data_IF_769727363746
#
_entry.id   IF_769727363746
#
_cell.length_a   1.000
_cell.length_b   1.000
_cell.length_c   1.000
_cell.angle_alpha   90.00
_cell.angle_beta   90.00
_cell.angle_gamma   90.00
#
_symmetry.space_group_name_H-M   'P 1'
#
loop_
_entity.id
_entity.type
_entity.pdbx_description
1 polymer ?
#
# COMPACT_ATOMS: atom_id res chain seq x y z
N UNK A 1 -2.57 22.86 -9.39
CA UNK A 1 -1.68 21.95 -9.98
C UNK A 1 -1.25 22.68 -11.45
N UNK A 2 0.20 21.85 -11.47
CA UNK A 2 1.37 22.43 -11.75
C UNK A 2 0.53 22.02 -13.35
N UNK A 3 0.07 21.15 -13.48
CA UNK A 3 -0.16 20.22 -14.73
C UNK A 3 -1.55 20.14 -15.41
N UNK A 4 -2.31 21.20 -14.84
CA UNK A 4 -3.67 21.57 -15.35
C UNK A 4 -4.93 19.86 -15.08
N UNK A 5 -4.36 19.33 -13.86
CA UNK A 5 -4.93 18.24 -13.29
C UNK A 5 -6.32 18.46 -12.34
N UNK A 6 -7.13 19.11 -11.88
CA UNK A 6 -8.21 18.82 -10.78
C UNK A 6 -7.62 17.69 -9.87
N UNK A 7 -7.99 18.51 -8.19
CA UNK A 7 -7.18 17.39 -7.16
C UNK A 7 -7.69 17.78 -6.29
N UNK A 8 -8.61 17.32 -5.62
CA UNK A 8 -9.50 16.88 -4.52
C UNK A 8 -7.91 16.04 -3.42
N UNK A 9 -7.95 16.46 -2.17
CA UNK A 9 -7.34 16.16 -1.16
C UNK A 9 -8.00 16.09 0.23
N UNK A 10 -7.88 15.32 1.29
CA UNK A 10 -8.26 15.17 2.90
C UNK A 10 -7.20 15.24 3.40
N UNK A 11 -6.71 15.47 4.60
CA UNK A 11 -6.14 15.11 5.85
C UNK A 11 -6.58 14.35 6.50
N UNK A 12 -6.36 12.79 6.95
CA UNK A 12 -6.98 11.91 7.81
C UNK A 12 -5.64 10.79 8.30
N UNK A 13 -6.38 10.54 9.36
CA UNK A 13 -5.34 9.94 10.49
C UNK A 13 -6.05 8.19 10.21
N UNK A 14 -4.94 7.45 9.53
CA UNK A 14 -5.50 5.99 9.04
C UNK A 14 -4.85 5.48 9.98
N UNK A 15 -4.66 5.61 11.13
CA UNK A 15 -4.35 4.77 12.53
C UNK A 15 -5.64 4.94 13.42
N UNK A 16 -6.44 5.92 12.81
CA UNK A 16 -7.59 6.02 13.75
C UNK A 16 -8.62 5.34 13.09
N UNK A 17 -9.47 4.08 13.10
CA UNK A 17 -10.35 3.52 12.32
C UNK A 17 -11.64 4.48 12.26
N UNK A 18 -11.83 5.44 13.21
CA UNK A 18 -13.14 6.14 12.66
C UNK A 18 -13.09 7.72 11.86
N UNK A 19 -13.70 7.74 11.23
CA UNK A 19 -13.74 9.22 9.96
C UNK A 19 -12.85 8.23 8.58
N UNK A 20 -12.38 7.12 8.73
CA UNK A 20 -11.95 7.22 7.30
C UNK A 20 -13.09 6.45 5.92
N UNK A 21 -14.17 5.93 6.59
CA UNK A 21 -15.59 5.58 5.80
C UNK A 21 -15.72 7.30 5.56
N UNK A 22 -15.93 8.04 6.16
CA UNK A 22 -16.69 9.45 5.97
C UNK A 22 -15.56 10.44 5.12
N UNK A 23 -14.31 10.16 5.57
CA UNK A 23 -13.17 10.89 4.70
C UNK A 23 -13.22 10.42 2.98
N UNK A 24 -13.42 8.76 2.86
CA UNK A 24 -13.40 8.67 1.67
C UNK A 24 -14.94 9.36 0.94
N UNK A 25 -15.93 9.08 1.61
CA UNK A 25 -17.03 9.50 1.49
C UNK A 25 -16.97 10.77 0.97
N UNK A 26 -16.70 11.75 1.65
CA UNK A 26 -16.38 13.46 1.33
C UNK A 26 -15.41 13.78 0.12
N UNK A 27 -14.49 12.47 -0.35
CA UNK A 27 -13.77 13.10 -1.34
C UNK A 27 -14.54 11.99 -2.98
N UNK A 28 -14.94 11.11 -2.74
CA UNK A 28 -16.19 10.48 -3.78
C UNK A 28 -17.40 11.63 -3.91
N UNK A 29 -17.73 12.54 -3.28
CA UNK A 29 -18.45 13.59 -3.48
C UNK A 29 -17.90 14.82 -4.44
N UNK A 30 -16.91 14.75 -4.44
CA UNK A 30 -16.19 16.19 -4.60
C UNK A 30 -15.26 15.90 -6.37
N UNK A 31 -15.63 14.39 -6.83
CA UNK A 31 -15.09 14.31 -7.92
C UNK A 31 -15.31 13.12 -8.74
N UNK A 32 -14.88 12.99 -9.99
CA UNK A 32 -14.88 11.49 -10.86
C UNK A 32 -14.70 10.15 -9.61
N UNK A 33 -15.63 9.40 -10.13
CA UNK A 33 -15.35 7.73 -9.96
C UNK A 33 -13.67 7.36 -10.15
N UNK A 34 -13.17 7.07 -9.27
CA UNK A 34 -11.59 6.47 -9.22
C UNK A 34 -12.26 5.27 -10.33
N UNK A 35 -11.03 5.66 -11.19
CA UNK A 35 -10.61 4.66 -12.36
C UNK A 35 -9.59 3.61 -11.42
N UNK A 36 -8.29 3.66 -10.65
CA UNK A 36 -7.36 3.66 -9.67
C UNK A 36 -7.25 3.88 -8.29
N UNK A 37 -7.37 2.96 -7.82
CA UNK A 37 -7.08 3.01 -5.84
C UNK A 37 -5.65 2.73 -5.54
N UNK A 38 -4.49 3.38 -4.87
CA UNK A 38 -3.36 3.32 -4.52
C UNK A 38 -3.56 3.59 -3.10
N UNK A 39 -3.21 2.29 -2.68
CA UNK A 39 -2.90 2.16 -1.03
C UNK A 39 -1.48 2.11 -0.81
N UNK A 40 -1.22 3.09 -0.36
CA UNK A 40 0.55 3.42 -0.54
C UNK A 40 0.80 4.22 1.29
N UNK A 41 0.19 4.88 1.81
CA UNK A 41 0.68 5.07 3.25
C UNK A 41 0.47 3.76 3.79
N UNK A 42 2.12 3.45 4.65
CA UNK A 42 2.47 2.66 5.33
C UNK A 42 3.40 2.99 6.38
N UNK A 43 3.43 2.32 7.71
CA UNK A 43 5.38 2.42 8.49
C UNK A 43 6.06 0.57 8.83
N UNK A 44 7.03 1.19 9.34
CA UNK A 44 7.57 0.15 9.47
C UNK A 44 7.93 -0.20 11.26
N UNK A 45 8.21 -0.56 11.75
CA UNK A 45 8.78 -1.29 13.32
C UNK A 45 9.89 -2.28 12.46
N UNK A 46 10.87 -1.93 13.97
CA UNK A 46 12.16 -2.79 14.22
C UNK A 46 12.22 -2.40 15.30
N UNK A 47 12.09 -4.37 15.80
CA UNK A 47 12.55 -4.57 17.51
C UNK A 47 12.27 -6.16 17.64
N UNK A 48 12.62 -6.61 18.36
CA UNK A 48 12.09 -7.77 18.83
C UNK A 48 10.24 -8.11 18.95
N UNK A 49 10.17 -9.29 18.40
CA UNK A 49 8.82 -9.74 17.77
C UNK A 49 8.42 -9.95 19.19
N UNK A 50 9.08 -11.01 19.90
CA UNK A 50 8.00 -10.76 21.06
C UNK A 50 7.66 -10.27 22.59
N UNK A 51 8.99 -9.33 21.95
CA UNK A 51 8.95 -8.09 22.96
C UNK A 51 8.09 -6.52 22.71
N UNK A 52 7.39 -6.64 21.50
CA UNK A 52 6.71 -5.61 21.03
C UNK A 52 5.47 -5.36 21.62
N UNK A 53 5.43 -4.11 22.35
CA UNK A 53 4.58 -3.29 22.91
C UNK A 53 2.81 -3.81 22.22
N UNK A 54 2.30 -4.21 22.37
CA UNK A 54 0.69 -4.95 21.84
C UNK A 54 0.15 -3.64 21.20
N UNK A 55 0.26 -2.35 21.78
CA UNK A 55 -0.42 -1.09 21.32
C UNK A 55 0.26 -1.06 20.02
N UNK A 56 1.88 -0.92 19.78
CA UNK A 56 2.80 -1.06 18.45
C UNK A 56 2.53 -2.14 17.51
N UNK A 57 1.79 -3.08 17.95
CA UNK A 57 1.67 -4.51 16.96
C UNK A 57 0.11 -3.93 16.23
N UNK A 58 -0.88 -3.65 17.28
CA UNK A 58 -2.18 -3.35 17.28
C UNK A 58 -1.96 -1.76 15.85
N UNK A 59 -1.63 -0.85 16.34
CA UNK A 59 -0.90 0.48 15.80
C UNK A 59 -0.52 0.14 14.43
N UNK A 60 0.42 -1.01 13.79
CA UNK A 60 1.28 -1.04 13.12
C UNK A 60 0.25 -1.92 11.86
N UNK A 61 -0.64 -3.44 12.31
CA UNK A 61 -1.55 -3.88 11.39
C UNK A 61 -2.99 -2.35 11.09
N UNK A 62 -3.38 -1.83 11.98
CA UNK A 62 -4.16 -0.81 11.82
C UNK A 62 -3.83 0.12 11.10
N UNK A 63 -2.81 0.27 10.21
CA UNK A 63 -2.27 1.23 9.68
C UNK A 63 -2.37 0.17 8.05
N UNK A 64 -1.16 -0.74 8.58
CA UNK A 64 -0.73 -1.48 7.13
C UNK A 64 -1.70 -2.01 6.56
N UNK A 65 -2.28 -2.55 7.04
CA UNK A 65 -4.00 -3.62 6.86
C UNK A 65 -5.25 -3.16 6.81
N UNK A 66 -5.69 -2.94 8.18
CA UNK A 66 -6.59 -2.52 9.09
C UNK A 66 -7.76 -1.51 7.31
N UNK A 67 -6.91 -0.33 8.07
CA UNK A 67 -7.00 0.95 7.02
C UNK A 67 -6.98 0.96 5.71
N UNK A 68 -6.28 0.10 4.82
CA UNK A 68 -6.38 -0.58 3.77
C UNK A 68 -7.42 -1.33 3.21
N UNK A 69 -8.09 -2.13 4.42
CA UNK A 69 -9.61 -3.02 4.22
C UNK A 69 -10.36 -1.66 4.30
N UNK A 70 -11.02 -0.64 5.49
CA UNK A 70 -11.29 0.63 5.44
C UNK A 70 -11.91 1.23 4.64
N UNK A 71 -10.62 1.42 3.52
CA UNK A 71 -10.61 2.58 2.54
C UNK A 71 -11.20 1.82 1.27
N UNK A 72 -10.56 0.40 0.38
CA UNK A 72 -11.25 -0.18 0.39
C UNK A 72 -12.98 -0.41 0.16
N UNK A 73 -13.14 -0.76 1.63
CA UNK A 73 -14.65 -0.56 1.72
C UNK A 73 -15.93 0.42 1.31
N UNK A 74 -15.01 1.66 1.33
CA UNK A 74 -15.17 2.82 0.97
C UNK A 74 -15.60 3.16 -0.07
N UNK A 75 -14.48 2.99 -1.20
CA UNK A 75 -14.00 3.01 -2.59
C UNK A 75 -14.61 1.92 -3.26
N UNK A 76 -14.31 1.09 -3.24
CA UNK A 76 -14.23 -0.21 -4.58
C UNK A 76 -16.04 -0.50 -4.68
N UNK A 77 -16.83 -0.01 -3.58
CA UNK A 77 -18.23 -0.12 -4.53
C UNK A 77 -18.61 0.72 -4.91
N UNK A 78 -18.36 2.10 -5.54
CA UNK A 78 -18.23 2.81 -6.51
C UNK A 78 -17.68 2.69 -7.55
N UNK A 79 -16.54 2.04 -7.76
CA UNK A 79 -15.91 1.40 -8.90
C UNK A 79 -16.38 0.34 -9.38
N UNK A 80 -17.33 -0.20 -8.93
CA UNK A 80 -17.92 -1.71 -9.61
C UNK A 80 -18.81 -1.26 -11.12
N UNK A 81 -19.27 0.48 -10.82
CA UNK A 81 -19.55 0.45 -12.60
C UNK A 81 -19.25 0.57 -13.63
N UNK A 82 -17.81 0.92 -13.57
CA UNK A 82 -17.62 1.01 -15.01
C UNK A 82 -15.83 0.14 -14.56
N UNK A 83 -15.32 -0.69 -13.35
CA UNK A 83 -14.65 -1.57 -13.06
C UNK A 83 -13.76 -0.42 -12.54
N UNK A 84 -12.24 -1.49 -12.33
CA UNK A 84 -11.17 -0.77 -11.99
C UNK A 84 -10.25 -1.46 -11.85
N UNK A 85 -8.74 -0.80 -10.93
CA UNK A 85 -7.78 -1.14 -10.39
C UNK A 85 -7.23 -0.65 -9.16
N UNK A 86 -7.10 -1.55 -7.93
CA UNK A 86 -6.58 -1.66 -6.88
C UNK A 86 -5.18 -1.56 -6.59
N UNK A 87 -4.18 -0.92 -6.19
CA UNK A 87 -2.72 -1.20 -6.12
C UNK A 87 -2.54 -1.12 -4.85
N UNK A 88 -1.90 -2.02 -4.14
CA UNK A 88 -1.58 -2.20 -2.87
C UNK A 88 0.05 -1.79 -2.91
N UNK A 89 0.50 -1.36 -1.83
CA UNK A 89 2.19 -1.58 -1.97
C UNK A 89 2.55 -2.44 -0.60
N UNK A 90 3.07 -3.08 -1.35
CA UNK A 90 3.78 -4.85 -0.18
C UNK A 90 4.99 -4.27 -0.21
N UNK A 91 5.85 -5.37 0.28
CA UNK A 91 7.64 -5.09 0.30
C UNK A 91 7.92 -6.75 0.24
N UNK A 92 9.31 -6.74 0.08
CA UNK A 92 10.08 -8.06 -0.09
C UNK A 92 9.46 -8.50 1.40
N UNK A 93 9.65 -8.10 2.51
CA UNK A 93 9.43 -8.74 4.05
C UNK A 93 7.71 -9.13 4.04
N UNK A 94 6.97 -8.80 2.44
CA UNK A 94 5.81 -10.03 2.91
C UNK A 94 5.79 -11.72 2.44
N UNK A 95 7.27 -11.79 1.39
CA UNK A 95 7.51 -13.31 1.59
C UNK A 95 9.05 -14.01 2.23
N UNK A 96 9.57 -13.16 3.36
CA UNK A 96 10.64 -13.07 3.48
C UNK A 96 10.53 -12.56 4.88
N UNK A 97 11.32 -13.43 5.90
CA UNK A 97 11.78 -12.74 7.27
C UNK A 97 12.79 -12.18 7.70
N UNK A 98 12.90 -11.06 7.99
CA UNK A 98 14.29 -10.40 8.89
C UNK A 98 14.09 -10.21 10.07
N UNK A 99 15.00 -10.51 10.98
CA UNK A 99 15.40 -10.32 12.20
C UNK A 99 15.03 -9.21 12.56
N UNK A 100 14.34 -9.07 13.79
CA UNK A 100 13.89 -7.67 14.13
C UNK A 100 12.41 -6.72 13.32
N UNK A 101 12.53 -7.48 11.95
CA UNK A 101 11.31 -7.21 11.42
C UNK A 101 10.15 -8.01 11.37
N UNK A 102 9.86 -8.33 12.37
CA UNK A 102 8.83 -9.59 12.26
C UNK A 102 7.24 -9.14 11.96
N UNK A 103 7.17 -8.01 12.63
CA UNK A 103 5.31 -7.30 12.72
C UNK A 103 5.52 -6.95 11.55
N UNK A 104 6.16 -5.96 10.96
CA UNK A 104 6.34 -5.28 9.82
C UNK A 104 5.42 -6.56 8.56
N UNK A 105 6.81 -7.58 8.59
CA UNK A 105 6.68 -8.79 8.19
C UNK A 105 5.48 -9.32 8.02
N UNK A 106 4.84 -9.39 8.81
CA UNK A 106 3.62 -10.07 9.08
C UNK A 106 2.45 -9.25 8.39
N UNK A 107 2.18 -7.70 8.60
CA UNK A 107 1.80 -7.09 8.10
C UNK A 107 1.27 -6.98 6.66
N UNK A 108 2.58 -6.93 5.83
CA UNK A 108 3.02 -6.68 4.65
C UNK A 108 2.70 -8.34 4.03
N UNK A 109 2.63 -9.26 4.29
CA UNK A 109 2.17 -10.56 4.04
C UNK A 109 0.81 -10.90 4.32
N UNK A 110 0.57 -10.27 5.39
CA UNK A 110 -1.89 -9.78 5.16
C UNK A 110 -2.25 -9.11 4.72
N UNK A 111 -1.37 -7.87 4.18
CA UNK A 111 -2.03 -6.77 2.89
C UNK A 111 -1.83 -7.87 1.84
N UNK A 112 -0.86 -8.47 1.00
CA UNK A 112 -0.40 -9.19 -0.07
C UNK A 112 -1.30 -10.57 0.09
N UNK A 113 -2.07 -11.32 1.10
CA UNK A 113 -3.14 -12.09 1.03
C UNK A 113 -4.47 -11.31 1.02
N UNK A 114 -4.50 -10.08 1.89
CA UNK A 114 -6.25 -9.76 1.57
C UNK A 114 -6.23 -8.95 -0.16
N UNK A 115 -5.09 -8.52 -0.64
CA UNK A 115 -5.33 -8.52 -2.36
C UNK A 115 -5.61 -9.26 -3.06
N UNK A 116 -5.32 -10.60 -3.03
CA UNK A 116 -5.43 -11.69 -3.87
C UNK A 116 -6.83 -12.05 -3.13
N UNK A 117 -7.56 -11.57 -2.05
CA UNK A 117 -8.96 -12.33 -1.62
C UNK A 117 -9.69 -11.22 -2.46
N UNK A 118 -9.70 -9.97 -2.47
CA UNK A 118 -10.20 -9.18 -3.19
C UNK A 118 -10.41 -8.94 -4.32
N UNK A 119 -9.43 -9.61 -5.30
CA UNK A 119 -8.93 -9.60 -6.61
C UNK A 119 -10.19 -10.89 -6.67
N UNK A 120 -10.16 -11.58 -6.28
CA UNK A 120 -11.04 -13.13 -6.45
C UNK A 120 -12.56 -12.91 -6.34
N UNK A 121 -12.81 -11.56 -5.06
CA UNK A 121 -14.12 -11.33 -4.43
C UNK A 121 -14.95 -10.34 -5.87
N UNK A 122 -13.95 -9.24 -6.29
CA UNK A 122 -14.73 -8.40 -6.99
C UNK A 122 -14.03 -8.85 -8.72
N UNK A 123 -13.64 -9.76 -9.14
CA UNK A 123 -13.39 -10.06 -10.71
C UNK A 123 -14.50 -10.05 -11.35
N UNK A 124 -15.48 -10.54 -10.34
CA UNK A 124 -17.07 -10.36 -11.37
C UNK A 124 -17.52 -9.20 -11.51
N UNK A 125 -17.42 -8.09 -10.83
CA UNK A 125 -17.59 -6.42 -11.05
C UNK A 125 -17.12 -5.41 -11.76
N UNK A 126 -15.42 -6.26 -12.66
CA UNK A 126 -14.71 -5.48 -13.09
C UNK A 126 -13.27 -4.81 -12.42
N UNK A 127 -13.45 -5.24 -11.17
CA UNK A 127 -12.12 -4.65 -10.32
C UNK A 127 -10.89 -5.83 -9.83
N UNK A 128 -9.57 -5.20 -10.70
CA UNK A 128 -8.49 -5.72 -10.18
C UNK A 128 -7.56 -5.26 -9.26
N UNK A 129 -7.14 -6.14 -8.85
CA UNK A 129 -6.35 -5.60 -7.64
C UNK A 129 -5.24 -6.31 -7.49
N UNK A 130 -3.87 -5.39 -7.56
CA UNK A 130 -2.36 -5.79 -7.54
C UNK A 130 -1.69 -5.75 -6.46
N UNK A 131 -0.67 -6.18 -6.21
CA UNK A 131 0.06 -6.60 -5.28
C UNK A 131 1.02 -5.95 -5.98
N UNK A 132 1.69 -4.67 -5.71
CA UNK A 132 3.62 -3.77 -5.43
C UNK A 132 4.15 -3.96 -5.04
N UNK A 133 5.26 -5.35 -4.94
CA UNK A 133 6.19 -5.15 -3.95
C UNK A 133 7.84 -4.77 -4.06
N UNK A 134 7.73 -3.78 -3.40
CA UNK A 134 8.91 -3.47 -3.40
C UNK A 134 10.11 -4.16 -2.29
N UNK A 135 11.15 -3.71 -2.82
CA UNK A 135 12.46 -3.90 -2.46
C UNK A 135 12.92 -2.49 -1.25
N UNK A 136 14.01 -2.40 -0.53
CA UNK A 136 14.43 -1.17 -0.22
C UNK A 136 14.16 0.45 -1.24
N UNK A 137 13.50 0.99 -0.61
CA UNK A 137 13.58 2.24 -1.51
C UNK A 137 13.58 3.66 -0.57
N UNK A 138 14.82 4.66 -0.90
CA UNK A 138 15.38 5.66 0.13
C UNK A 138 13.85 6.36 0.17
N UNK A 139 13.14 6.09 1.07
CA UNK A 139 12.24 7.14 1.65
C UNK A 139 12.70 7.84 3.03
N UNK A 140 11.78 8.60 3.39
CA UNK A 140 11.62 8.91 4.98
C UNK A 140 11.43 7.65 6.08
N UNK A 141 10.76 6.70 5.57
CA UNK A 141 10.20 5.39 6.37
C UNK A 141 11.54 4.93 7.16
N UNK A 142 12.66 4.78 6.51
CA UNK A 142 14.12 4.81 6.94
C UNK A 142 14.43 5.90 7.93
N UNK A 143 13.75 6.78 7.83
CA UNK A 143 13.97 7.96 8.72
C UNK A 143 13.10 8.25 10.31
N UNK A 144 12.25 7.09 10.15
CA UNK A 144 11.31 7.06 11.68
C UNK A 144 11.73 6.58 13.04
N UNK A 145 11.38 6.80 13.85
CA UNK A 145 11.48 6.49 15.16
C UNK A 145 11.27 4.98 15.11
N UNK A 146 10.60 4.29 14.53
CA UNK A 146 10.42 3.11 14.78
C UNK A 146 11.18 2.16 13.94
N UNK A 147 11.87 2.64 13.55
CA UNK A 147 12.62 1.71 12.39
C UNK A 147 14.30 2.23 12.60
N UNK A 148 15.18 1.05 13.06
CA UNK A 148 16.61 1.32 12.93
C UNK A 148 17.17 -0.01 12.12
N UNK A 149 17.93 1.15 11.26
CA UNK A 149 18.82 -0.30 10.50
C UNK A 149 20.11 0.76 9.67
N UNK A 150 21.27 0.12 9.80
CA UNK A 150 21.81 0.58 8.98
C UNK A 150 22.50 0.38 7.52
N UNK A 151 21.62 0.15 6.69
CA UNK A 151 21.49 -0.28 5.64
C UNK A 151 21.88 0.87 4.53
N UNK A 152 22.64 0.66 3.91
CA UNK A 152 23.32 1.86 2.32
C UNK A 152 22.18 2.61 1.40
N UNK A 153 22.04 3.27 2.54
CA UNK A 153 20.70 4.00 1.11
C UNK A 153 21.11 4.23 -0.29
N UNK A 154 22.30 4.69 -0.29
CA UNK A 154 22.55 4.66 -2.13
C UNK A 154 22.42 3.11 -2.72
N UNK A 155 22.39 2.19 -2.58
CA UNK A 155 22.23 1.14 -2.62
C UNK A 155 20.54 0.62 -2.78
N UNK A 156 19.80 1.73 -2.44
CA UNK A 156 18.28 1.28 -2.15
C UNK A 156 17.49 1.82 -3.74
N UNK A 157 16.30 1.20 -4.11
CA UNK A 157 15.94 2.09 -5.31
C UNK A 157 15.45 3.49 -4.82
N UNK A 158 15.32 4.71 -6.10
CA UNK A 158 14.82 5.67 -5.74
C UNK A 158 13.27 5.96 -5.99
N UNK A 159 12.56 7.05 -5.34
CA UNK A 159 11.42 7.08 -5.31
C UNK A 159 10.84 7.61 -6.84
N UNK A 160 11.45 7.57 -7.72
CA UNK A 160 11.55 7.99 -9.12
C UNK A 160 11.26 6.96 -9.58
N UNK A 161 12.13 6.06 -9.20
CA UNK A 161 11.73 4.61 -10.00
C UNK A 161 10.54 3.42 -9.36
N UNK A 162 10.35 3.52 -8.28
CA UNK A 162 9.35 2.97 -7.36
C UNK A 162 8.06 4.34 -8.03
N UNK A 163 7.64 5.16 -8.07
CA UNK A 163 6.66 5.74 -9.05
C UNK A 163 6.30 5.47 -10.34
N UNK A 164 7.47 5.99 -10.95
CA UNK A 164 7.63 4.67 -12.64
C UNK A 164 7.13 3.82 -12.84
N UNK A 165 7.37 2.69 -12.39
CA UNK A 165 6.91 1.11 -12.23
C UNK A 165 5.22 1.20 -11.62
N UNK A 166 5.07 2.05 -10.29
CA UNK A 166 3.49 1.99 -9.86
C UNK A 166 2.44 2.90 -11.15
N UNK A 167 3.34 3.93 -12.01
CA UNK A 167 2.46 5.24 -13.31
C UNK A 167 2.08 3.72 -14.25
N UNK A 168 3.21 2.44 -14.33
CA UNK A 168 2.97 2.03 -15.64
C UNK A 168 2.29 1.16 -15.30
N UNK A 169 2.03 0.55 -13.89
CA UNK A 169 1.00 -0.37 -13.57
C UNK A 169 -0.30 0.59 -13.68
N UNK A 170 -0.59 1.58 -13.19
CA UNK A 170 -1.82 2.20 -13.16
C UNK A 170 -2.62 2.46 -14.64
N UNK A 171 -1.77 2.10 -15.82
CA UNK A 171 -1.60 2.05 -17.39
C UNK A 171 -1.66 0.80 -17.76
N UNK A 172 -1.92 -0.10 -17.16
CA UNK A 172 -2.05 -1.12 -18.07
C UNK A 172 -3.78 -1.65 -18.46
N UNK A 173 -3.45 -2.06 -19.72
CA UNK A 173 -5.22 -2.38 -20.47
C UNK A 173 -5.96 -3.10 -19.03
N UNK A 174 -7.46 -2.78 -19.32
CA UNK A 174 -8.50 -3.49 -18.53
C UNK A 174 -8.23 -4.79 -18.89
N UNK A 175 -8.09 -5.12 -19.92
CA UNK A 175 -8.41 -7.20 -20.19
C UNK A 175 -7.61 -7.96 -19.68
N UNK A 176 -6.07 -6.99 -18.94
CA UNK A 176 -5.16 -7.96 -18.19
C UNK A 176 -5.19 -7.35 -16.72
N UNK A 177 -4.73 -8.61 -16.26
CA UNK A 177 -3.72 -8.33 -14.99
C UNK A 177 -2.71 -8.62 -14.36
N UNK A 178 -2.02 -7.63 -13.51
CA UNK A 178 -0.65 -8.46 -12.94
C UNK A 178 -1.45 -8.04 -11.68
N UNK A 179 -1.30 -9.34 -11.36
CA UNK A 179 -1.62 -9.73 -9.83
C UNK A 179 -0.62 -9.18 -9.17
N UNK A 180 0.52 -9.80 -9.07
CA UNK A 180 2.09 -9.25 -8.62
C UNK A 180 3.10 -8.75 -9.52
N UNK A 181 3.78 -7.73 -9.18
CA UNK A 181 4.77 -7.04 -9.40
C UNK A 181 5.93 -6.85 -8.12
N UNK A 182 7.03 -7.08 -8.73
CA UNK A 182 8.63 -7.21 -7.22
C UNK A 182 9.40 -6.42 -8.09
N UNK A 183 9.59 -5.23 -7.66
CA UNK A 183 10.65 -4.21 -7.51
C UNK A 183 11.56 -4.24 -6.49
N UNK A 184 12.94 -4.79 -7.34
CA UNK A 184 14.03 -4.64 -6.60
C UNK A 184 15.34 -4.06 -6.89
N UNK A 185 15.65 -3.12 -5.54
CA UNK A 185 17.72 -2.85 -6.11
C UNK A 185 18.08 -4.25 -6.90
N UNK A 186 19.13 -3.56 -8.00
CA UNK A 186 19.97 -4.41 -8.52
C UNK A 186 20.57 -5.22 -7.60
N UNK A 187 21.44 -4.51 -6.41
CA UNK A 187 21.83 -5.16 -5.74
C UNK A 187 21.18 -6.17 -4.19
N UNK A 188 20.25 -6.46 -4.81
CA UNK A 188 19.19 -7.57 -4.06
C UNK A 188 18.98 -6.73 -2.84
N UNK A 189 18.53 -7.94 -2.14
CA UNK A 189 17.53 -7.51 -0.52
C UNK A 189 19.01 -7.23 0.44
N UNK A 190 18.73 -6.82 1.39
CA UNK A 190 19.65 -5.87 2.53
C UNK A 190 19.43 -6.68 3.60
#
# INVERSE_FOLDING_TARGET
SSKGVSVASAAIDLTQPDGIAAAMAGLLQQGETPSVLINNAGAAYTGDLLAMPIERWQWLLQLNVTSVMQVCSAVVPAMRENGGLVINISSHAARNAFPQWGAYCVSKAALASFTRCLAEEERSNGIRACTLTLGAVNTPLWDAETVQSDFDRRAMLSVDQAAETLANLALQPSNQLIEDLTLMPAAGAF
#
